data_IF_922500691787
#
_entry.id   IF_922500691787
#
_cell.length_a   1.000
_cell.length_b   1.000
_cell.length_c   1.000
_cell.angle_alpha   90.00
_cell.angle_beta   90.00
_cell.angle_gamma   90.00
#
_symmetry.space_group_name_H-M   'P 1'
#
loop_
_entity.id
_entity.type
_entity.pdbx_description
1 polymer ?
#
# COMPACT_ATOMS: atom_id res chain seq x y z
N UNK A 1 6.73 0.82 -12.47
CA UNK A 1 5.75 1.36 -11.81
C UNK A 1 5.53 1.26 -10.26
N UNK A 2 5.51 1.97 -9.41
CA UNK A 2 5.01 2.44 -8.23
C UNK A 2 3.45 2.55 -7.45
N UNK A 3 3.38 1.90 -6.93
CA UNK A 3 2.01 2.01 -5.89
C UNK A 3 2.84 1.79 -4.36
N UNK A 4 1.49 2.88 -4.02
CA UNK A 4 1.67 3.10 -2.78
C UNK A 4 0.14 2.32 -1.90
N UNK A 5 0.60 1.54 -1.12
CA UNK A 5 -0.54 1.01 -0.16
C UNK A 5 -0.50 2.43 1.29
N UNK A 6 -2.07 2.82 1.38
CA UNK A 6 -2.00 3.28 2.63
C UNK A 6 -2.93 2.38 3.13
N UNK A 7 -2.75 2.61 5.06
CA UNK A 7 -3.63 1.92 5.96
C UNK A 7 -4.27 2.42 7.06
N UNK A 8 -5.08 2.58 7.11
CA UNK A 8 -5.56 3.35 8.54
C UNK A 8 -6.25 1.93 9.47
N UNK A 9 -5.91 2.53 10.43
CA UNK A 9 -6.58 1.36 11.82
C UNK A 9 -7.08 2.06 12.94
N UNK A 10 -8.18 2.05 13.75
CA UNK A 10 -7.92 2.74 14.71
C UNK A 10 -7.28 2.11 16.32
N UNK A 11 -7.02 2.67 17.10
CA UNK A 11 -5.81 2.20 18.23
C UNK A 11 -6.04 0.65 19.07
N UNK A 12 -7.76 0.75 19.07
CA UNK A 12 -7.78 -0.71 19.90
C UNK A 12 -7.86 -1.70 18.90
N UNK A 13 -7.41 -1.84 17.13
CA UNK A 13 -7.04 -2.56 16.37
C UNK A 13 -5.71 -2.64 16.31
N UNK A 14 -5.04 -2.05 16.66
CA UNK A 14 -3.48 -2.32 16.69
C UNK A 14 -2.79 -3.49 16.52
N UNK A 15 -3.40 -3.79 17.82
CA UNK A 15 -2.45 -5.45 18.40
C UNK A 15 -3.41 -6.60 16.82
N UNK A 16 -4.29 -6.76 16.76
CA UNK A 16 -4.81 -7.26 15.74
C UNK A 16 -4.16 -7.27 14.60
N UNK A 17 -3.83 -6.03 14.02
CA UNK A 17 -3.57 -5.49 13.13
C UNK A 17 -2.07 -5.79 12.71
N UNK A 18 -1.53 -5.75 13.98
CA UNK A 18 -0.06 -5.93 13.73
C UNK A 18 0.38 -7.68 13.71
N UNK A 19 -0.21 -8.38 14.44
CA UNK A 19 -0.65 -9.63 14.26
C UNK A 19 -1.01 -10.27 12.60
N UNK A 20 -2.01 -10.02 12.18
CA UNK A 20 -2.21 -9.74 11.34
C UNK A 20 -1.06 -9.75 9.95
N UNK A 21 -0.30 -8.85 10.15
CA UNK A 21 0.74 -8.12 9.26
C UNK A 21 1.97 -9.01 9.22
N UNK A 22 2.05 -9.46 10.28
CA UNK A 22 3.51 -10.31 10.70
C UNK A 22 2.66 -12.15 10.19
N UNK A 23 1.11 -12.23 9.69
CA UNK A 23 1.18 -13.45 8.76
C UNK A 23 0.68 -13.09 7.58
N UNK A 24 1.01 -11.97 6.89
CA UNK A 24 1.37 -12.02 5.71
C UNK A 24 2.40 -12.75 4.51
N UNK A 25 1.57 -13.69 4.48
CA UNK A 25 2.71 -14.30 2.98
C UNK A 25 3.81 -13.36 2.30
N UNK A 26 4.73 -13.77 1.92
CA UNK A 26 6.07 -13.25 1.20
C UNK A 26 5.33 -12.89 -0.01
N UNK A 27 5.45 -11.59 -0.83
CA UNK A 27 5.22 -11.67 -2.06
C UNK A 27 5.99 -12.02 -3.65
N UNK A 28 5.50 -12.27 -4.38
CA UNK A 28 6.06 -12.86 -5.57
C UNK A 28 7.47 -11.51 -6.00
N UNK A 29 8.15 -12.32 -6.01
CA UNK A 29 9.80 -11.99 -6.21
C UNK A 29 9.70 -10.61 -7.32
N UNK A 30 8.48 -10.49 -8.35
CA UNK A 30 8.83 -9.75 -9.23
C UNK A 30 8.11 -8.37 -8.77
N UNK A 31 7.95 -8.17 -7.60
CA UNK A 31 7.10 -7.05 -6.14
C UNK A 31 7.89 -6.88 -5.43
N UNK A 32 8.71 -5.49 -5.78
CA UNK A 32 9.95 -5.17 -4.78
C UNK A 32 9.29 -4.23 -3.88
N UNK A 33 9.85 -4.38 -1.90
CA UNK A 33 9.13 -3.40 -1.44
C UNK A 33 10.26 -2.26 -1.09
N UNK A 34 9.42 -1.65 -1.36
CA UNK A 34 10.90 -0.01 -1.69
C UNK A 34 10.52 0.43 0.12
N UNK A 35 9.92 0.19 0.62
CA UNK A 35 9.59 0.91 2.41
C UNK A 35 8.78 0.39 2.83
N UNK A 36 8.36 0.72 4.20
CA UNK A 36 7.20 0.43 4.75
C UNK A 36 7.70 1.34 6.01
N UNK A 37 6.55 1.87 6.22
CA UNK A 37 6.23 3.41 7.27
C UNK A 37 5.02 3.59 8.17
N UNK A 38 5.26 3.33 9.14
CA UNK A 38 3.78 3.87 9.87
C UNK A 38 3.84 4.84 11.27
N UNK A 39 3.19 5.72 11.24
CA UNK A 39 3.25 6.54 12.47
C UNK A 39 1.42 7.22 13.01
N UNK A 40 1.58 7.05 14.23
CA UNK A 40 0.42 7.04 14.94
C UNK A 40 -0.03 8.83 14.80
N UNK A 41 -2.06 8.50 15.04
CA UNK A 41 -2.36 9.87 15.21
C UNK A 41 -3.06 9.80 16.16
N UNK A 42 -4.22 10.99 16.55
CA UNK A 42 -5.29 10.90 17.37
C UNK A 42 -5.77 9.83 17.40
N UNK A 43 -6.46 9.68 16.26
CA UNK A 43 -7.25 8.32 15.47
C UNK A 43 -6.76 7.12 15.26
N UNK A 44 -5.50 6.91 15.81
CA UNK A 44 -5.07 5.53 15.61
C UNK A 44 -4.05 5.44 14.67
N UNK A 45 -3.37 4.28 14.06
CA UNK A 45 -2.29 4.26 13.39
C UNK A 45 -2.48 4.28 11.78
N UNK A 46 -1.79 5.04 10.77
CA UNK A 46 -1.52 5.21 9.73
C UNK A 46 -0.81 4.52 9.06
N UNK A 47 -0.27 3.36 8.34
CA UNK A 47 0.76 3.03 7.46
C UNK A 47 0.98 3.11 5.89
N UNK A 48 1.88 2.70 5.44
CA UNK A 48 2.56 3.37 4.07
C UNK A 48 3.35 3.00 3.98
N UNK A 49 3.23 1.91 2.58
CA UNK A 49 3.81 0.87 1.90
C UNK A 49 3.79 1.13 0.75
N UNK A 50 5.59 0.82 0.25
CA UNK A 50 5.72 1.26 -1.51
C UNK A 50 5.94 -0.16 -2.21
N UNK A 51 5.51 -0.22 -3.22
CA UNK A 51 5.79 -1.12 -3.61
C UNK A 51 6.46 -1.07 -5.66
N UNK A 52 7.10 -1.78 -5.71
CA UNK A 52 7.75 -1.20 -7.41
C UNK A 52 7.93 -2.45 -8.40
N UNK A 53 7.25 -2.59 -9.28
CA UNK A 53 7.04 -3.42 -10.20
C UNK A 53 6.83 -3.29 -11.54
N UNK A 54 7.48 -4.16 -12.92
CA UNK A 54 7.47 -3.54 -13.94
C UNK A 54 6.16 -3.27 -14.62
N UNK A 55 6.05 -2.27 -15.23
CA UNK A 55 4.38 -2.24 -15.61
C UNK A 55 3.93 -3.35 -16.68
N UNK A 56 4.34 -4.32 -17.31
CA UNK A 56 3.90 -5.53 -17.58
C UNK A 56 3.39 -6.19 -17.26
N UNK A 57 3.88 -6.04 -15.85
CA UNK A 57 3.48 -6.91 -14.37
C UNK A 57 1.85 -6.60 -13.64
N UNK A 58 1.63 -4.80 -14.14
CA UNK A 58 0.45 -4.27 -13.50
C UNK A 58 -0.01 -5.20 -12.37
N UNK A 59 -0.86 -5.87 -13.64
CA UNK A 59 -2.25 -6.01 -13.10
C UNK A 59 -2.17 -7.34 -11.94
N UNK A 60 -0.98 -8.30 -12.44
CA UNK A 60 -0.91 -9.57 -11.68
C UNK A 60 -0.40 -8.19 -10.24
N UNK A 61 0.51 -7.74 -10.31
CA UNK A 61 0.80 -7.13 -8.79
C UNK A 61 -0.41 -6.27 -8.12
N UNK A 62 -0.81 -5.88 -8.59
CA UNK A 62 -2.08 -4.88 -7.97
C UNK A 62 -3.01 -6.17 -7.65
N UNK A 63 -3.41 -7.22 -7.99
CA UNK A 63 -4.23 -8.67 -7.64
C UNK A 63 -3.34 -9.18 -6.62
N UNK A 64 -2.29 -9.49 -6.45
CA UNK A 64 -1.46 -9.63 -5.32
C UNK A 64 -1.49 -8.71 -4.00
N UNK A 65 -0.91 -7.64 -4.52
CA UNK A 65 -0.98 -6.88 -3.19
C UNK A 65 -2.49 -6.38 -2.74
N UNK A 66 -3.33 -6.54 -3.43
CA UNK A 66 -4.78 -6.07 -2.84
C UNK A 66 -5.16 -7.56 -2.07
N UNK A 67 -4.91 -8.51 -2.78
CA UNK A 67 -5.04 -10.18 -1.46
C UNK A 67 -4.33 -10.13 -0.29
N UNK A 68 -3.57 -9.34 -0.41
CA UNK A 68 -2.55 -9.16 0.77
C UNK A 68 -3.55 -7.98 2.19
N UNK A 69 -3.79 -6.99 1.21
CA UNK A 69 -4.83 -6.50 1.99
C UNK A 69 -5.91 -6.91 2.93
N UNK A 70 -6.74 -8.25 1.98
CA UNK A 70 -8.02 -8.35 1.98
C UNK A 70 -8.11 -9.03 3.25
N UNK A 71 -7.02 -9.16 3.63
CA UNK A 71 -6.59 -10.17 5.07
C UNK A 71 -7.17 -9.25 6.34
N UNK A 72 -7.39 -7.77 6.34
CA UNK A 72 -7.42 -6.72 7.21
C UNK A 72 -9.28 -6.47 7.19
N UNK A 73 -9.99 -6.80 6.13
CA UNK A 73 -11.41 -6.45 5.98
C UNK A 73 -12.17 -6.61 7.38
N UNK A 74 -11.91 -7.44 7.76
CA UNK A 74 -12.31 -7.99 9.26
C UNK A 74 -12.26 -7.43 10.62
N UNK A 75 -11.14 -6.60 10.44
CA UNK A 75 -10.71 -5.73 11.46
C UNK A 75 -11.17 -4.64 11.84
N UNK A 76 -11.78 -4.49 12.70
CA UNK A 76 -12.34 -3.33 13.16
C UNK A 76 -11.99 -1.82 12.73
N UNK A 77 -12.73 -1.29 11.83
CA UNK A 77 -12.06 0.42 11.34
C UNK A 77 -10.71 0.16 10.54
N UNK A 78 -10.50 -0.79 10.31
CA UNK A 78 -9.50 -1.24 9.16
C UNK A 78 -9.65 -0.47 7.37
N UNK A 79 -9.34 0.58 7.37
CA UNK A 79 -9.51 1.09 5.81
C UNK A 79 -7.95 1.41 5.04
N UNK A 80 -7.79 0.97 3.54
CA UNK A 80 -6.87 0.98 2.71
C UNK A 80 -6.98 1.41 1.84
N UNK A 81 -6.20 2.04 0.66
CA UNK A 81 -6.34 2.35 -0.39
C UNK A 81 -4.62 2.12 -1.43
N UNK A 82 -5.10 1.30 -2.18
CA UNK A 82 -4.09 1.54 -3.02
C UNK A 82 -3.56 2.23 -4.34
N UNK A 83 -2.78 3.19 -4.15
CA UNK A 83 -2.26 4.16 -5.10
C UNK A 83 -1.29 3.99 -6.12
N UNK A 84 -1.70 4.00 -7.25
CA UNK A 84 -0.76 3.69 -8.57
C UNK A 84 0.11 5.42 -8.79
N UNK A 85 1.45 4.99 -8.86
CA UNK A 85 2.38 6.23 -8.61
C UNK A 85 3.39 6.39 -9.63
N UNK A 86 3.47 7.50 -10.03
CA UNK A 86 5.05 8.09 -11.27
C UNK A 86 5.44 9.00 -10.13
N UNK A 87 6.91 8.85 -11.28
CA UNK A 87 7.55 9.27 -10.95
C UNK A 87 7.32 11.08 -10.71
N UNK A 88 7.62 12.16 -10.12
CA UNK A 88 7.02 13.56 -9.59
C UNK A 88 7.38 14.28 -10.79
N UNK A 89 8.88 13.62 -11.61
CA UNK A 89 8.96 14.51 -12.89
C UNK A 89 8.32 14.17 -14.40
N UNK A 90 7.47 12.67 -14.27
CA UNK A 90 6.83 12.27 -15.22
C UNK A 90 5.28 13.34 -15.32
N UNK A 91 4.83 13.11 -14.06
CA UNK A 91 3.57 14.33 -13.36
C UNK A 91 3.46 15.28 -13.97
N UNK A 92 5.08 16.08 -13.45
CA UNK A 92 5.06 17.76 -14.25
C UNK A 92 5.42 17.88 -15.55
N UNK A 93 5.59 16.62 -16.51
CA UNK A 93 5.56 16.67 -17.57
C UNK A 93 4.73 16.39 -18.33
N UNK A 94 3.63 15.85 -17.28
CA UNK A 94 2.23 15.64 -18.44
C UNK A 94 1.83 17.26 -18.02
N UNK A 95 1.50 17.80 -16.66
CA UNK A 95 0.43 19.02 -16.38
C UNK A 95 1.17 20.15 -17.60
N UNK A 96 2.86 20.32 -18.10
CA UNK A 96 3.13 21.08 -19.29
C UNK A 96 2.41 20.69 -20.46
N UNK A 97 2.01 19.39 -20.91
CA UNK A 97 1.60 19.02 -21.72
C UNK A 97 0.48 19.34 -22.28
N UNK A 98 -0.57 19.54 -20.63
CA UNK A 98 -2.04 19.99 -20.59
C UNK A 98 -2.15 21.48 -20.80
N UNK A 99 -1.10 22.52 -20.87
CA UNK A 99 -1.36 24.07 -20.56
C UNK A 99 -0.42 24.26 -22.32
#
# INVERSE_FOLDING_TARGET
MLLIGFSTFPQQSTKESVNRMMEIPRLPDYIKSKGFYAYNTEKGVTSLAIYEFDSSKADEALEQINISYTRFHDVPGHNYQLIPCRKARETAQKFLELV
#
